data_IF_460660193459
#
_entry.id   IF_460660193459
#
_cell.length_a   1.000
_cell.length_b   1.000
_cell.length_c   1.000
_cell.angle_alpha   90.00
_cell.angle_beta   90.00
_cell.angle_gamma   90.00
#
_symmetry.space_group_name_H-M   'P 1'
#
loop_
_entity.id
_entity.type
_entity.pdbx_description
1 polymer ?
#
# COMPACT_ATOMS: atom_id res chain seq x y z
N UNK A 1 26.85 -4.74 3.76
CA UNK A 1 26.27 -4.34 3.16
C UNK A 1 25.76 -2.47 3.67
N UNK A 2 25.74 -1.50 2.65
CA UNK A 2 25.75 -0.37 3.49
C UNK A 2 24.28 0.09 4.00
N UNK A 3 23.74 0.20 4.81
CA UNK A 3 22.59 0.71 5.30
C UNK A 3 22.02 1.73 4.50
N UNK A 4 23.22 2.96 4.38
CA UNK A 4 22.38 3.87 3.48
C UNK A 4 22.26 4.07 2.14
N UNK A 5 21.99 2.37 1.55
CA UNK A 5 21.82 1.70 0.11
C UNK A 5 20.50 1.71 0.60
N UNK A 6 19.73 1.10 1.70
CA UNK A 6 18.16 0.46 1.95
C UNK A 6 17.66 2.11 2.04
N UNK A 7 18.15 2.45 2.87
CA UNK A 7 17.28 4.04 3.46
C UNK A 7 17.33 4.86 1.93
N UNK A 8 18.00 5.28 0.84
CA UNK A 8 18.02 5.48 -0.10
C UNK A 8 16.86 4.82 -1.24
N UNK A 9 16.85 3.45 -1.20
CA UNK A 9 16.24 2.14 -2.45
C UNK A 9 14.52 3.10 -1.58
N UNK A 10 14.38 3.15 0.35
CA UNK A 10 13.00 3.66 0.77
C UNK A 10 12.89 4.70 0.03
N UNK A 11 13.48 5.41 0.12
CA UNK A 11 13.02 6.76 -0.09
C UNK A 11 12.91 7.01 -1.76
N UNK A 12 12.98 6.08 -2.14
CA UNK A 12 12.65 6.38 -4.13
C UNK A 12 11.45 5.34 -3.93
N UNK A 13 11.00 4.60 -2.91
CA UNK A 13 9.85 3.60 -3.38
C UNK A 13 9.15 4.53 -2.58
N UNK A 14 9.15 5.02 -1.62
CA UNK A 14 8.06 5.96 -1.02
C UNK A 14 7.64 7.54 -2.11
N UNK A 15 8.70 7.84 -2.61
CA UNK A 15 8.31 8.73 -3.14
C UNK A 15 7.76 8.32 -4.88
N UNK A 16 7.84 7.44 -5.62
CA UNK A 16 6.93 6.73 -6.32
C UNK A 16 5.61 6.73 -6.01
N UNK A 17 5.79 5.89 -4.88
CA UNK A 17 3.96 5.80 -3.91
C UNK A 17 3.12 6.90 -4.07
N UNK A 18 4.01 7.96 -3.46
CA UNK A 18 3.63 9.23 -3.12
C UNK A 18 2.74 9.83 -4.38
N UNK A 19 3.69 9.54 -5.44
CA UNK A 19 3.70 10.44 -6.25
C UNK A 19 2.50 9.58 -7.71
N UNK A 20 2.35 8.47 -7.41
CA UNK A 20 1.28 7.13 -7.86
C UNK A 20 -0.27 7.64 -7.19
N UNK A 21 0.12 7.99 -5.52
CA UNK A 21 -1.06 8.65 -5.15
C UNK A 21 -1.99 9.68 -5.78
N UNK A 22 -1.46 10.23 -5.88
CA UNK A 22 -1.10 11.92 -6.23
C UNK A 22 -1.86 11.99 -7.64
N UNK A 23 -1.34 11.09 -8.70
CA UNK A 23 -1.30 11.38 -9.93
C UNK A 23 -3.00 10.20 -10.29
N UNK A 24 -2.80 8.98 -9.60
CA UNK A 24 -3.97 8.28 -10.31
C UNK A 24 -5.14 8.46 -9.71
N UNK A 25 -6.01 8.11 -10.36
CA UNK A 25 -7.70 8.28 -9.40
C UNK A 25 -8.13 6.52 -9.82
N UNK A 26 -7.49 5.76 -10.19
CA UNK A 26 -8.16 4.34 -10.02
C UNK A 26 -8.06 4.31 -8.45
N UNK A 27 -8.70 3.54 -7.65
CA UNK A 27 -8.58 3.03 -6.30
C UNK A 27 -7.71 1.96 -6.25
N UNK A 28 -8.20 1.15 -7.40
CA UNK A 28 -7.00 -0.17 -7.18
C UNK A 28 -5.31 0.23 -7.36
N UNK A 29 -5.02 0.74 -8.01
CA UNK A 29 -3.77 1.47 -7.92
C UNK A 29 -3.36 2.59 -6.77
N UNK A 30 -4.19 3.31 -6.49
CA UNK A 30 -4.46 3.98 -5.21
C UNK A 30 -3.60 2.96 -3.95
N UNK A 31 -4.55 2.24 -3.91
CA UNK A 31 -4.24 1.36 -3.28
C UNK A 31 -2.81 0.94 -3.01
N UNK A 32 -2.55 0.41 -4.34
CA UNK A 32 -1.15 -0.54 -4.34
C UNK A 32 -0.12 1.07 -4.29
N UNK A 33 -0.21 1.96 -4.81
CA UNK A 33 0.80 2.98 -4.49
C UNK A 33 0.91 3.26 -2.68
N UNK A 34 -0.05 2.98 -2.05
CA UNK A 34 0.02 3.47 -0.47
C UNK A 34 0.66 2.10 0.01
N UNK A 35 0.53 1.09 -0.33
CA UNK A 35 0.94 -0.40 0.08
C UNK A 35 2.43 -0.07 -0.28
N UNK A 36 3.06 0.47 -1.23
CA UNK A 36 4.39 0.51 -1.38
C UNK A 36 4.62 1.77 -0.70
N UNK A 37 4.24 2.47 -0.30
CA UNK A 37 5.00 3.31 1.05
C UNK A 37 4.69 2.80 2.03
N UNK A 38 3.88 1.96 2.43
CA UNK A 38 3.88 1.19 3.29
C UNK A 38 5.51 0.50 3.70
N UNK A 39 5.73 -0.30 2.38
CA UNK A 39 6.64 -1.53 2.34
C UNK A 39 7.97 -0.44 2.33
N UNK A 40 8.02 0.43 1.64
CA UNK A 40 8.99 1.20 1.84
C UNK A 40 9.51 2.12 3.34
N UNK A 41 8.13 2.53 4.39
CA UNK A 41 8.38 2.97 5.25
C UNK A 41 8.99 1.28 6.39
N UNK A 42 8.03 0.56 6.40
CA UNK A 42 8.84 -0.58 6.94
C UNK A 42 10.00 -1.08 6.36
N UNK A 43 11.01 -0.92 5.24
CA UNK A 43 12.13 -0.97 4.76
C UNK A 43 13.39 -0.06 5.57
N UNK A 44 13.09 1.10 5.83
CA UNK A 44 13.71 1.86 6.73
C UNK A 44 13.69 2.01 8.18
N UNK A 45 12.49 1.36 8.47
CA UNK A 45 12.39 0.41 10.13
C UNK A 45 13.21 -0.33 10.61
N UNK A 46 13.11 -1.29 9.65
CA UNK A 46 13.79 -2.67 9.54
C UNK A 46 15.77 -2.42 9.29
N UNK A 47 15.98 -1.33 8.22
CA UNK A 47 17.02 -0.76 7.72
C UNK A 47 17.75 0.06 9.59
N UNK A 48 16.83 0.92 10.21
CA UNK A 48 17.19 1.71 11.33
C UNK A 48 17.54 0.63 12.28
N UNK A 49 16.59 -0.63 12.68
CA UNK A 49 16.47 -1.45 13.57
C UNK A 49 17.84 -2.18 13.44
N UNK A 50 18.57 -2.95 12.00
CA UNK A 50 19.20 -3.29 11.87
C UNK A 50 20.83 -2.58 12.42
N UNK A 51 20.61 -1.24 12.10
CA UNK A 51 22.03 -0.17 12.25
C UNK A 51 21.84 -0.20 13.74
N UNK A 52 20.91 -0.33 14.55
CA UNK A 52 21.08 -0.01 16.05
C UNK A 52 21.30 -1.11 17.00
N UNK A 53 21.27 -2.43 15.73
CA UNK A 53 21.62 -3.61 16.50
C UNK A 53 20.30 -4.19 17.06
N UNK A 54 19.36 -3.85 17.53
CA UNK A 54 17.81 -3.61 17.99
C UNK A 54 17.64 -4.72 17.45
N UNK A 55 17.23 -6.14 18.33
CA UNK A 55 16.25 -7.02 17.71
C UNK A 55 15.20 -6.89 17.80
N UNK A 56 14.54 -6.42 18.59
CA UNK A 56 13.47 -6.11 19.02
C UNK A 56 12.92 -5.05 17.99
N UNK A 57 13.00 -3.87 17.67
CA UNK A 57 12.98 -2.92 16.31
C UNK A 57 12.42 -3.85 15.62
N UNK A 58 13.26 -5.16 14.61
CA UNK A 58 13.10 -6.18 13.45
C UNK A 58 11.90 -7.00 14.22
N UNK A 59 11.77 -7.08 15.55
CA UNK A 59 10.76 -8.33 15.89
C UNK A 59 9.26 -7.21 15.61
N UNK A 60 9.00 -5.90 16.22
CA UNK A 60 8.06 -4.68 15.69
C UNK A 60 8.06 -4.97 14.47
N UNK A 61 9.22 -4.43 13.53
CA UNK A 61 8.63 -4.67 11.96
C UNK A 61 7.99 -5.91 11.38
N UNK A 62 8.46 -7.01 11.78
CA UNK A 62 8.00 -8.17 10.90
C UNK A 62 6.32 -8.36 11.60
N UNK A 63 5.91 -7.24 13.19
CA UNK A 63 4.23 -7.53 13.31
C UNK A 63 3.97 -6.38 12.50
N UNK A 64 4.36 -5.34 11.66
CA UNK A 64 4.09 -4.01 11.07
C UNK A 64 3.58 -4.84 9.63
N UNK A 65 4.63 -5.45 9.16
CA UNK A 65 4.42 -6.41 7.71
C UNK A 65 3.09 -7.18 7.71
N UNK A 66 3.01 -8.24 8.68
CA UNK A 66 1.30 -9.04 9.33
C UNK A 66 0.41 -8.03 9.13
N UNK A 67 0.35 -7.08 10.12
CA UNK A 67 -0.71 -6.26 10.02
C UNK A 67 -0.20 -5.57 8.68
N UNK A 68 0.12 -4.89 8.14
CA UNK A 68 0.07 -4.48 6.59
C UNK A 68 -0.45 -5.61 5.46
N UNK A 69 0.08 -6.91 5.63
CA UNK A 69 -0.63 -7.81 4.88
C UNK A 69 -2.06 -8.44 5.24
N UNK A 70 -2.40 -8.00 6.30
CA UNK A 70 -3.84 -8.30 6.51
C UNK A 70 -4.78 -7.13 6.16
N UNK A 71 -3.81 -5.51 6.04
CA UNK A 71 -4.88 -4.77 5.58
C UNK A 71 -5.02 -4.77 4.08
N UNK A 72 -3.82 -5.44 3.28
CA UNK A 72 -4.49 -5.58 1.67
C UNK A 72 -5.06 -6.22 1.63
N UNK A 73 -5.08 -7.18 2.56
CA UNK A 73 -6.32 -9.06 1.86
C UNK A 73 -7.46 -7.87 2.05
N UNK A 74 -7.96 -6.97 3.28
CA UNK A 74 -9.49 -6.55 3.23
C UNK A 74 -9.49 -5.44 2.33
N UNK A 75 -8.35 -4.47 2.44
CA UNK A 75 -8.57 -3.41 1.71
C UNK A 75 -9.32 -3.67 0.33
N UNK A 76 -8.51 -4.67 -0.36
CA UNK A 76 -8.45 -4.81 -2.02
C UNK A 76 -10.00 -5.99 -1.90
N UNK A 77 -10.53 -6.91 -0.72
CA UNK A 77 -11.97 -7.38 -0.72
C UNK A 77 -12.94 -5.96 -0.76
N UNK A 78 -12.47 -5.07 0.08
CA UNK A 78 -13.47 -3.95 -0.11
C UNK A 78 -13.34 -3.10 -1.28
N UNK A 79 -12.57 -2.72 -1.99
CA UNK A 79 -12.19 -2.32 -3.52
C UNK A 79 -12.99 -3.43 -4.34
N UNK A 80 -13.07 -4.73 -4.59
CA UNK A 80 -13.12 -5.49 -5.17
C UNK A 80 -14.99 -5.53 -4.95
N UNK A 81 -15.01 -5.66 -3.81
CA UNK A 81 -16.71 -4.92 -3.82
C UNK A 81 -17.08 -4.25 -4.32
N UNK A 82 -16.43 -2.95 -3.80
CA UNK A 82 -17.06 -1.63 -4.04
C UNK A 82 -17.32 -1.92 -6.18
N UNK A 83 -16.10 -2.64 -6.63
CA UNK A 83 -16.06 -2.53 -7.75
C UNK A 83 -17.20 -3.13 -8.72
N UNK A 84 -17.37 -4.03 -8.19
CA UNK A 84 -18.78 -4.96 -8.09
C UNK A 84 -20.12 -4.41 -8.13
N UNK A 85 -20.17 -4.16 -7.38
CA UNK A 85 -21.08 -3.31 -6.86
C UNK A 85 -21.61 -2.11 -7.77
N UNK A 86 -20.57 -1.46 -7.95
CA UNK A 86 -20.97 -0.35 -9.17
C UNK A 86 -20.87 -0.62 -10.44
N UNK A 87 -20.29 -2.00 -10.88
CA UNK A 87 -20.45 -2.63 -11.94
C UNK A 87 -22.16 -3.01 -12.36
N UNK A 88 -22.73 -3.49 -11.47
CA UNK A 88 -23.62 -3.69 -11.40
C UNK A 88 -25.15 -2.52 -11.65
N UNK A 89 -24.34 -1.54 -10.68
CA UNK A 89 -24.88 -0.26 -10.69
C UNK A 89 -25.05 0.30 -12.14
N UNK A 90 -24.00 0.32 -12.59
CA UNK A 90 -23.42 0.71 -14.05
C UNK A 90 -24.31 0.16 -15.10
N UNK A 91 -24.71 -1.00 -15.44
CA UNK A 91 -25.27 -1.99 -15.91
C UNK A 91 -26.96 -1.42 -15.57
N UNK A 92 -27.24 -1.57 -14.36
CA UNK A 92 -28.63 -0.82 -14.20
C UNK A 92 -29.25 0.48 -14.85
N UNK A 93 -28.01 1.60 -14.68
CA UNK A 93 -28.41 2.81 -14.57
C UNK A 93 -28.57 3.26 -16.00
N UNK A 94 -28.13 2.91 -16.92
CA UNK A 94 -28.53 2.91 -18.31
C UNK A 94 -29.68 2.77 -18.64
N UNK A 95 -30.40 1.83 -17.85
CA UNK A 95 -31.70 1.24 -17.82
C UNK A 95 -32.55 2.32 -17.68
N UNK A 96 -32.00 2.47 -16.02
CA UNK A 96 -33.13 3.22 -15.33
C UNK A 96 -33.04 4.96 -16.15
N UNK A 97 -32.35 5.16 -16.71
CA UNK A 97 -32.02 6.68 -17.29
C UNK A 97 -32.52 6.74 -18.44
N UNK A 98 -32.90 5.40 -19.18
CA UNK A 98 -33.90 5.19 -20.65
C UNK A 98 -35.33 5.23 -20.34
N UNK A 99 -35.53 4.59 -18.98
CA UNK A 99 -37.15 4.39 -18.74
C UNK A 99 -37.37 5.42 -17.37
#
# INVERSE_FOLDING_TARGET
MNPTNYLVLSAILFSIGTVGVLVRRNAIVVFMCVELMLNASNLAFVTFARTAGNLDGQVVAFFVMVVAAAEVVVGLAIIVTIFRTRRSASIDEPNLLKY
#
